data_IF_135790656030
#
_entry.id   IF_135790656030
#
_cell.length_a   1.000
_cell.length_b   1.000
_cell.length_c   1.000
_cell.angle_alpha   90.00
_cell.angle_beta   90.00
_cell.angle_gamma   90.00
#
_symmetry.space_group_name_H-M   'P 1'
#
loop_
_entity.id
_entity.type
_entity.pdbx_description
1 polymer ?
#
# COMPACT_ATOMS: atom_id res chain seq x y z
N UNK A 1 2.20 -4.95 -11.77
CA UNK A 1 2.80 -4.33 -11.24
C UNK A 1 4.28 -4.49 -10.94
N UNK A 2 4.81 -4.15 -11.24
CA UNK A 2 6.81 -4.55 -11.05
C UNK A 2 8.01 -3.18 -11.32
N UNK A 3 8.69 -3.30 -10.36
CA UNK A 3 9.79 -2.16 -10.72
C UNK A 3 10.81 -2.84 -10.25
N UNK A 4 12.41 -2.48 -10.22
CA UNK A 4 13.50 -2.68 -10.02
C UNK A 4 14.22 -2.10 -9.08
N UNK A 5 14.98 -2.82 -8.01
CA UNK A 5 15.76 -2.52 -6.88
C UNK A 5 17.33 -1.65 -7.44
N UNK A 6 16.96 -0.81 -7.87
CA UNK A 6 18.52 -0.25 -8.18
C UNK A 6 19.27 -0.13 -7.46
N UNK A 7 20.62 0.08 -7.43
CA UNK A 7 21.91 -0.04 -6.25
C UNK A 7 21.66 1.41 -5.94
N UNK A 8 21.21 2.40 -6.55
CA UNK A 8 21.02 3.56 -6.38
C UNK A 8 20.18 4.24 -5.37
N UNK A 9 19.38 3.72 -5.01
CA UNK A 9 18.40 3.58 -4.20
C UNK A 9 19.20 3.24 -2.62
N UNK A 10 20.23 2.66 -2.61
CA UNK A 10 20.71 2.11 -1.43
C UNK A 10 22.43 2.48 -1.27
N UNK A 11 22.33 4.04 -1.30
CA UNK A 11 23.19 4.69 -1.00
C UNK A 11 23.13 5.12 0.69
N UNK A 12 22.39 4.83 1.50
CA UNK A 12 22.65 4.77 3.38
C UNK A 12 21.63 6.44 3.42
N UNK A 13 21.21 6.79 3.06
CA UNK A 13 20.42 8.09 2.87
C UNK A 13 18.98 7.88 3.30
N UNK A 14 18.79 6.79 2.66
CA UNK A 14 16.90 6.20 2.84
C UNK A 14 16.71 5.28 3.97
N UNK A 15 15.72 5.50 4.46
CA UNK A 15 15.15 4.64 5.79
C UNK A 15 14.15 3.28 4.88
N UNK A 16 13.65 2.47 5.40
CA UNK A 16 12.81 1.44 5.61
C UNK A 16 13.14 0.64 4.37
N UNK A 17 14.82 0.09 4.43
CA UNK A 17 15.32 -1.47 4.33
C UNK A 17 16.45 -1.20 5.39
N UNK A 18 16.32 -0.95 6.55
CA UNK A 18 17.48 -1.60 8.17
C UNK A 18 16.37 -2.59 8.64
N UNK A 19 17.35 -2.94 9.48
CA UNK A 19 16.90 -4.49 10.48
C UNK A 19 15.77 -3.81 11.13
N UNK A 20 15.41 -2.53 11.60
CA UNK A 20 14.56 -2.46 12.39
C UNK A 20 13.37 -1.29 11.57
N UNK A 21 12.65 -2.53 11.49
CA UNK A 21 11.47 -1.33 10.50
C UNK A 21 10.87 0.07 11.25
N UNK A 22 10.51 0.88 10.39
CA UNK A 22 10.68 2.50 10.67
C UNK A 22 8.75 2.41 10.90
N UNK A 23 8.08 2.80 12.06
CA UNK A 23 6.69 2.80 11.48
C UNK A 23 5.94 1.39 11.66
N UNK A 24 6.53 0.36 12.05
CA UNK A 24 6.19 -1.01 11.96
C UNK A 24 5.50 -1.65 10.62
N UNK A 25 6.34 -0.78 9.45
CA UNK A 25 6.21 -1.70 8.38
C UNK A 25 7.25 -2.30 7.37
N UNK A 26 7.53 -2.86 7.16
CA UNK A 26 8.79 -3.44 6.13
C UNK A 26 7.96 -3.29 4.38
N UNK A 27 9.13 -2.26 3.81
CA UNK A 27 8.96 -1.36 2.79
C UNK A 27 9.56 -2.43 1.39
N UNK A 28 8.16 -2.53 0.44
CA UNK A 28 8.88 -3.42 -0.89
C UNK A 28 9.25 -2.45 -1.72
N UNK A 29 9.04 -1.16 -2.16
CA UNK A 29 9.86 -0.28 -2.84
C UNK A 29 10.72 0.72 -2.38
N UNK A 30 11.40 1.16 -2.25
CA UNK A 30 12.59 2.55 -1.85
C UNK A 30 11.96 3.99 -1.95
N UNK A 31 11.83 4.71 -0.92
CA UNK A 31 11.43 5.91 -0.06
C UNK A 31 11.88 7.05 -0.84
N UNK A 32 11.05 8.11 -1.22
CA UNK A 32 12.21 9.45 -1.74
C UNK A 32 12.91 9.75 -1.17
N UNK A 33 14.08 10.64 -1.99
CA UNK A 33 14.13 10.63 -3.12
C UNK A 33 14.23 9.67 -4.18
N UNK A 34 13.10 9.81 -5.15
CA UNK A 34 12.90 8.69 -6.60
C UNK A 34 14.14 9.06 -7.90
N UNK A 35 14.71 8.12 -8.24
CA UNK A 35 15.76 8.26 -9.17
C UNK A 35 15.53 8.39 -10.47
N UNK A 36 16.31 8.86 -11.06
CA UNK A 36 15.38 9.46 -12.67
C UNK A 36 15.57 7.79 -13.49
N UNK A 37 16.33 6.79 -12.66
CA UNK A 37 15.99 4.86 -13.69
C UNK A 37 14.65 4.47 -13.25
N UNK A 38 14.11 5.37 -12.39
CA UNK A 38 12.90 4.71 -11.70
C UNK A 38 11.72 3.89 -12.54
N UNK A 39 11.54 2.74 -12.53
CA UNK A 39 11.23 1.94 -13.34
C UNK A 39 9.57 1.14 -13.05
N UNK A 40 9.23 1.86 -11.93
CA UNK A 40 7.69 1.12 -11.58
C UNK A 40 6.66 1.43 -12.72
N UNK A 41 6.14 0.19 -13.17
CA UNK A 41 5.70 -0.16 -14.34
C UNK A 41 3.80 -0.74 -13.93
N UNK A 42 2.85 -0.57 -14.52
CA UNK A 42 1.79 -1.52 -14.25
C UNK A 42 0.14 -0.62 -13.42
N UNK A 43 -0.51 -1.75 -13.05
CA UNK A 43 -1.63 -0.99 -12.44
C UNK A 43 -1.75 -1.41 -10.84
N UNK A 44 -2.03 -0.40 -10.11
CA UNK A 44 -2.40 -0.33 -8.62
C UNK A 44 -3.90 -0.31 -8.73
N UNK A 45 -4.85 -0.89 -8.27
CA UNK A 45 -6.00 -1.20 -8.07
C UNK A 45 -7.10 -1.92 -7.24
N UNK A 46 -7.77 -0.86 -6.41
CA UNK A 46 -8.46 -0.88 -4.68
C UNK A 46 -9.76 -0.53 -4.38
N UNK A 47 -9.92 -0.39 -3.76
CA UNK A 47 -11.53 0.04 -2.97
C UNK A 47 -11.29 0.57 -1.59
N UNK A 48 -10.22 0.97 -0.77
CA UNK A 48 -9.95 1.41 0.30
C UNK A 48 -8.42 1.98 0.61
N UNK A 49 -8.28 3.36 1.07
CA UNK A 49 -7.48 3.74 1.49
C UNK A 49 -7.31 4.21 2.84
N UNK A 50 -6.23 5.38 3.13
CA UNK A 50 -6.01 5.07 4.44
C UNK A 50 -6.84 6.29 4.87
N UNK A 51 -7.06 7.44 4.26
CA UNK A 51 -8.27 8.36 4.79
C UNK A 51 -9.75 8.59 3.52
N UNK A 52 -10.88 7.67 4.09
CA UNK A 52 -11.87 7.83 2.80
C UNK A 52 -12.36 6.76 3.52
N UNK A 53 -13.74 6.84 3.20
CA UNK A 53 -14.74 5.84 2.59
C UNK A 53 -14.49 5.11 2.26
N UNK A 54 -14.74 3.52 2.31
CA UNK A 54 -15.12 2.59 1.11
C UNK A 54 -15.40 2.96 -0.43
N UNK A 55 -14.91 3.11 -1.19
CA UNK A 55 -15.08 3.74 -2.92
C UNK A 55 -15.10 3.03 -4.11
N UNK A 56 -15.82 2.71 -5.40
CA UNK A 56 -15.95 1.95 -5.89
C UNK A 56 -14.63 2.08 -7.10
N UNK A 57 -14.58 0.68 -7.32
CA UNK A 57 -13.01 0.09 -7.56
C UNK A 57 -12.53 1.15 -8.57
N UNK A 58 -11.07 1.66 -8.12
CA UNK A 58 -10.18 3.06 -8.59
C UNK A 58 -8.86 2.28 -8.90
N UNK A 59 -8.45 2.46 -10.18
CA UNK A 59 -7.41 1.58 -11.44
C UNK A 59 -6.44 2.88 -11.33
N UNK A 60 -5.07 3.09 -10.81
CA UNK A 60 -4.29 3.80 -10.66
C UNK A 60 -3.31 3.14 -11.64
N UNK A 61 -2.93 3.61 -13.60
CA UNK A 61 -1.88 2.64 -13.92
C UNK A 61 -0.40 3.75 -13.57
N UNK A 62 0.71 3.29 -13.98
CA UNK A 62 1.80 3.99 -13.40
C UNK A 62 2.84 3.41 -14.95
N UNK A 63 4.05 4.75 -14.98
CA UNK A 63 4.80 5.07 -15.82
C UNK A 63 6.12 4.95 -15.50
N UNK A 64 7.09 4.23 -15.46
CA UNK A 64 8.17 5.56 -14.73
C UNK A 64 8.38 5.52 -13.20
N UNK A 65 7.54 5.10 -12.28
CA UNK A 65 7.56 4.98 -11.34
C UNK A 65 6.41 6.41 -10.80
N UNK A 66 5.70 6.95 -11.94
CA UNK A 66 4.39 8.02 -11.76
C UNK A 66 3.04 7.37 -11.97
N UNK A 67 2.06 7.89 -11.68
CA UNK A 67 0.87 7.90 -11.72
C UNK A 67 0.70 8.68 -13.02
N UNK A 68 0.24 7.73 -13.80
CA UNK A 68 -0.23 8.62 -15.53
C UNK A 68 -1.44 8.35 -15.72
N UNK A 69 -2.41 7.72 -15.29
CA UNK A 69 -3.83 7.41 -15.59
C UNK A 69 -4.55 7.22 -14.64
N UNK A 70 -5.72 7.48 -14.19
CA UNK A 70 -6.75 7.21 -13.00
C UNK A 70 -8.02 6.72 -13.48
N UNK A 71 -8.46 5.76 -13.27
CA UNK A 71 -10.20 5.43 -13.76
C UNK A 71 -10.72 4.60 -12.59
N UNK A 72 -12.48 4.85 -12.57
CA UNK A 72 -13.11 4.61 -11.32
C UNK A 72 -13.15 5.42 -10.41
N UNK A 73 -12.78 4.67 -8.86
CA UNK A 73 -12.90 5.65 -7.66
C UNK A 73 -14.21 6.71 -7.33
N UNK A 74 -14.95 7.10 -8.28
CA UNK A 74 -16.19 7.81 -8.15
C UNK A 74 -15.19 8.76 -7.64
N UNK A 75 -15.82 9.80 -6.73
CA UNK A 75 -15.21 10.93 -5.78
C UNK A 75 -13.95 10.71 -5.26
N UNK A 76 -13.12 9.65 -4.94
CA UNK A 76 -12.15 9.28 -4.52
C UNK A 76 -11.05 9.16 -5.72
N UNK A 77 -11.73 8.58 -6.59
CA UNK A 77 -10.92 9.01 -8.19
C UNK A 77 -10.86 10.32 -8.72
N UNK A 78 -11.96 11.62 -8.88
CA UNK A 78 -12.23 12.61 -9.23
C UNK A 78 -11.08 13.48 -8.09
N UNK A 79 -10.78 13.39 -7.20
CA UNK A 79 -10.05 13.91 -6.81
C UNK A 79 -8.73 13.81 -7.07
N UNK A 80 -8.36 12.34 -7.30
CA UNK A 80 -6.99 12.12 -7.75
C UNK A 80 -6.54 12.87 -9.45
N UNK A 81 -7.98 12.35 -9.71
CA UNK A 81 -7.54 13.10 -11.27
C UNK A 81 -7.64 14.66 -11.27
N UNK A 82 -7.81 15.18 -10.67
CA UNK A 82 -7.83 16.65 -10.56
C UNK A 82 -6.58 17.09 -9.97
N UNK A 83 -6.17 16.47 -8.93
CA UNK A 83 -4.53 16.76 -7.89
C UNK A 83 -3.42 16.26 -9.18
N UNK A 84 -3.56 15.46 -10.19
CA UNK A 84 -2.90 14.81 -11.23
C UNK A 84 -2.63 16.42 -12.18
N UNK A 85 -3.78 16.84 -12.83
CA UNK A 85 -3.49 17.55 -13.64
C UNK A 85 -3.06 19.39 -12.86
N UNK A 86 -3.28 19.45 -11.70
CA UNK A 86 -2.82 20.51 -11.04
C UNK A 86 -1.42 20.65 -10.43
N UNK A 87 -0.61 19.28 -10.36
CA UNK A 87 0.59 19.25 -10.65
C UNK A 87 1.56 18.73 -11.47
N UNK A 88 1.07 18.20 -12.81
CA UNK A 88 1.40 17.66 -13.65
C UNK A 88 2.84 18.67 -14.38
N UNK A 89 2.96 19.75 -13.58
CA UNK A 89 3.85 20.85 -14.11
C UNK A 89 4.55 21.14 -13.29
N UNK A 90 4.69 20.68 -11.69
CA UNK A 90 5.10 21.01 -10.80
C UNK A 90 6.64 20.33 -10.79
N UNK A 91 7.81 20.92 -10.24
CA UNK A 91 9.01 20.17 -10.19
C UNK A 91 9.65 19.76 -8.91
N UNK A 92 9.13 18.70 -7.88
CA UNK A 92 9.66 18.82 -6.58
C UNK A 92 10.75 18.25 -6.28
N UNK A 93 12.00 18.88 -6.09
CA UNK A 93 12.89 18.32 -5.15
C UNK A 93 13.14 17.05 -5.52
N UNK A 94 11.91 15.72 -4.43
CA UNK A 94 12.46 14.76 -4.23
C UNK A 94 12.22 14.08 -5.94
N UNK A 95 11.53 14.69 -7.17
CA UNK A 95 11.15 13.54 -8.06
C UNK A 95 12.43 14.16 -9.17
N UNK A 96 12.33 13.23 -9.79
CA UNK A 96 13.44 13.14 -10.99
C UNK A 96 12.43 13.74 -12.21
N UNK A 97 10.87 14.16 -12.28
CA UNK A 97 10.38 14.76 -13.37
C UNK A 97 9.28 15.20 -12.83
N UNK A 98 8.43 16.33 -13.36
CA UNK A 98 7.63 17.38 -12.92
C UNK A 98 6.38 16.37 -12.49
N UNK A 99 5.61 16.55 -11.77
CA UNK A 99 3.98 16.20 -11.15
C UNK A 99 4.26 15.07 -9.78
N UNK A 100 3.50 15.57 -9.17
CA UNK A 100 3.42 14.45 -7.74
C UNK A 100 3.38 13.38 -7.52
N UNK A 101 2.49 12.23 -8.26
CA UNK A 101 2.36 10.95 -7.47
C UNK A 101 3.43 10.21 -8.25
N UNK A 102 4.45 9.72 -7.62
CA UNK A 102 5.32 8.99 -7.49
C UNK A 102 5.00 7.76 -6.71
N UNK A 103 5.25 6.75 -7.03
CA UNK A 103 5.34 5.62 -6.08
C UNK A 103 6.55 6.11 -5.71
N UNK A 104 6.00 5.84 -3.55
CA UNK A 104 7.15 5.74 -2.90
C UNK A 104 7.01 4.61 -1.65
N UNK A 105 5.52 4.21 -1.28
CA UNK A 105 5.29 3.59 0.11
C UNK A 105 5.02 2.53 -0.81
N UNK A 106 5.31 1.43 -0.80
CA UNK A 106 4.90 0.13 -0.71
C UNK A 106 5.02 -1.17 0.71
N UNK A 107 4.28 -0.50 1.72
CA UNK A 107 4.35 -0.91 2.75
C UNK A 107 3.48 -2.50 3.50
N UNK A 108 4.47 -3.09 3.88
CA UNK A 108 3.64 -4.30 4.21
C UNK A 108 3.36 -4.31 5.81
N UNK A 109 1.93 -4.58 6.08
CA UNK A 109 1.20 -5.37 6.81
C UNK A 109 2.33 -6.81 7.47
N UNK A 110 2.50 -6.61 9.04
CA UNK A 110 3.32 -7.62 9.57
C UNK A 110 2.41 -8.56 10.97
N UNK A 111 1.72 -8.02 11.09
CA UNK A 111 0.89 -8.38 12.45
C UNK A 111 -0.72 -9.08 12.07
N UNK A 112 -0.13 -10.15 12.44
CA UNK A 112 -1.40 -11.09 11.80
C UNK A 112 -2.89 -11.15 13.29
N UNK A 113 -2.44 -9.83 14.10
CA UNK A 113 -3.46 -10.04 15.06
C UNK A 113 -4.55 -8.90 14.63
N UNK A 114 -3.80 -8.05 13.65
CA UNK A 114 -5.10 -6.59 13.67
C UNK A 114 -6.31 -7.28 13.00
N UNK A 115 -7.19 -6.70 13.61
CA UNK A 115 -8.57 -7.16 13.49
C UNK A 115 -9.13 -5.49 13.09
N UNK A 116 -10.56 -5.86 11.97
CA UNK A 116 -11.21 -4.47 11.50
C UNK A 116 -11.93 -4.17 12.92
N UNK A 117 -12.07 -2.74 13.00
CA UNK A 117 -12.00 -2.40 14.44
C UNK A 117 -13.81 -2.15 14.30
N UNK A 118 -14.82 -2.17 15.13
CA UNK A 118 -16.15 -1.96 15.17
C UNK A 118 -16.56 -0.70 15.28
N UNK A 119 -17.30 -0.49 14.35
CA UNK A 119 -18.22 0.47 13.97
C UNK A 119 -17.45 1.06 12.81
N UNK A 120 -16.87 0.57 11.87
CA UNK A 120 -15.43 1.07 10.95
C UNK A 120 -16.07 2.67 10.48
N UNK A 121 -17.40 2.61 10.04
CA UNK A 121 -18.49 4.27 9.01
C UNK A 121 -18.12 4.84 10.12
N UNK A 122 -17.86 4.81 11.44
CA UNK A 122 -17.97 5.66 12.45
C UNK A 122 -16.59 6.37 12.95
N UNK A 123 -15.36 5.83 12.41
CA UNK A 123 -14.18 6.21 12.15
C UNK A 123 -13.76 7.46 11.29
N UNK A 124 -13.07 8.36 11.65
CA UNK A 124 -12.23 9.16 11.15
C UNK A 124 -11.87 9.30 9.99
N UNK A 125 -10.57 8.07 9.83
CA UNK A 125 -9.83 7.50 9.23
C UNK A 125 -10.60 6.60 8.00
N UNK A 126 -11.94 6.28 8.22
CA UNK A 126 -12.57 5.15 7.91
C UNK A 126 -12.31 3.52 7.99
N UNK A 127 -11.29 3.90 9.55
CA UNK A 127 -10.70 2.92 10.30
C UNK A 127 -10.09 2.03 9.45
N UNK A 128 -9.26 1.71 8.00
CA UNK A 128 -8.81 1.34 7.23
C UNK A 128 -7.34 1.41 7.47
N UNK A 129 -6.81 2.39 8.09
CA UNK A 129 -5.36 2.97 8.66
C UNK A 129 -4.96 2.17 9.57
N UNK A 130 -5.93 1.34 10.03
CA UNK A 130 -5.78 0.35 10.89
C UNK A 130 -5.68 -1.11 10.68
N UNK A 131 -6.43 -1.49 9.19
CA UNK A 131 -6.37 -2.59 8.62
C UNK A 131 -5.08 -2.75 7.51
N UNK A 132 -4.55 -1.74 7.40
CA UNK A 132 -3.36 -1.76 6.45
C UNK A 132 -2.07 -1.91 7.08
N UNK A 133 -2.33 -2.60 8.68
CA UNK A 133 -0.97 -3.30 9.89
C UNK A 133 -1.13 -4.71 9.98
N UNK A 134 -2.32 -5.47 9.20
CA UNK A 134 -2.82 -7.12 9.08
C UNK A 134 -1.37 -7.34 8.16
N UNK A 135 -0.95 -8.47 8.55
CA UNK A 135 -0.26 -9.31 8.03
C UNK A 135 -0.51 -9.30 6.35
N UNK A 136 0.40 -9.36 5.20
CA UNK A 136 0.45 -9.30 4.01
C UNK A 136 -0.86 -8.68 3.43
N UNK A 137 -1.26 -7.62 4.15
CA UNK A 137 -1.65 -6.35 3.39
C UNK A 137 -0.23 -5.64 2.71
N UNK A 138 -0.75 -5.23 1.53
CA UNK A 138 -0.12 -3.99 1.21
C UNK A 138 -0.53 -2.83 0.69
N UNK A 139 0.03 -1.67 1.57
CA UNK A 139 -1.06 -0.17 0.70
C UNK A 139 -0.01 0.44 -0.09
N UNK A 140 -0.13 0.71 -1.04
CA UNK A 140 0.32 1.71 -2.35
C UNK A 140 0.38 3.02 -2.22
N UNK A 141 1.19 3.67 -1.71
CA UNK A 141 1.45 5.29 -1.57
C UNK A 141 2.12 5.73 -2.43
N UNK A 142 1.35 7.07 -3.10
CA UNK A 142 1.91 7.97 -4.02
C UNK A 142 2.17 9.33 -3.99
N UNK A 143 3.02 10.29 -3.96
CA UNK A 143 3.20 11.51 -3.48
C UNK A 143 4.68 12.06 -2.61
N UNK A 144 4.28 12.96 -2.23
CA UNK A 144 5.61 13.37 -1.57
C UNK A 144 5.62 12.17 -0.03
N UNK A 145 6.71 11.96 0.51
CA UNK A 145 7.44 11.67 1.95
C UNK A 145 6.75 12.42 3.05
N UNK A 146 5.85 11.17 3.88
CA UNK A 146 4.86 12.09 5.23
C UNK A 146 5.95 12.84 5.94
N UNK A 147 5.72 14.38 6.02
CA UNK A 147 6.50 15.25 7.07
C UNK A 147 7.96 15.06 6.87
N UNK A 148 8.18 14.81 5.48
CA UNK A 148 9.44 15.02 4.66
C UNK A 148 9.89 16.85 4.83
N UNK A 149 11.41 17.01 4.50
CA UNK A 149 11.77 18.28 4.08
C UNK A 149 11.39 19.04 3.06
N UNK A 150 10.49 18.29 1.92
CA UNK A 150 10.20 18.64 0.76
C UNK A 150 8.26 18.98 1.12
N UNK A 151 7.98 17.79 1.76
CA UNK A 151 6.81 18.54 2.36
C UNK A 151 6.66 19.83 3.00
N UNK A 152 7.12 20.20 3.83
CA UNK A 152 8.06 21.20 4.04
C UNK A 152 8.03 22.67 3.14
N UNK A 153 9.64 22.14 2.34
CA UNK A 153 9.60 23.21 1.69
C UNK A 153 8.22 23.52 0.19
N UNK A 154 7.40 22.50 0.06
CA UNK A 154 6.22 22.48 -0.41
C UNK A 154 4.78 23.27 -0.09
N UNK A 155 4.71 23.24 1.17
CA UNK A 155 4.21 24.21 1.96
C UNK A 155 4.64 26.46 2.40
N UNK A 156 6.14 25.51 2.54
CA UNK A 156 6.31 27.31 2.26
C UNK A 156 6.12 28.06 0.74
N UNK A 157 5.89 27.26 -0.68
CA UNK A 157 6.17 27.85 -1.62
C UNK A 157 4.81 27.20 -1.94
N UNK A 158 4.13 27.61 -1.23
CA UNK A 158 2.10 27.64 -1.40
C UNK A 158 1.89 26.33 -2.69
N UNK A 159 2.63 24.96 -2.88
CA UNK A 159 2.73 24.48 -3.62
C UNK A 159 1.85 22.77 -3.18
N UNK A 160 1.31 22.22 -3.87
CA UNK A 160 0.16 21.40 -3.60
C UNK A 160 1.33 20.28 -3.31
N UNK A 161 1.15 19.64 -2.29
CA UNK A 161 1.60 18.38 -1.56
C UNK A 161 1.31 17.25 -1.30
N UNK A 162 1.70 16.45 -0.78
CA UNK A 162 0.86 15.10 0.16
C UNK A 162 1.07 13.95 -0.85
N UNK A 163 0.29 12.93 -0.08
CA UNK A 163 0.32 11.57 -0.71
C UNK A 163 -0.81 10.65 -0.59
N UNK A 164 -1.17 9.83 -1.58
CA UNK A 164 -2.52 9.23 -1.63
C UNK A 164 -2.43 7.80 -1.47
N UNK A 165 -3.60 6.89 -1.05
CA UNK A 165 -2.88 5.47 -1.43
C UNK A 165 -4.06 4.22 -2.01
N UNK A 166 -3.65 3.41 -1.75
CA UNK A 166 -4.80 2.12 -2.31
C UNK A 166 -4.15 1.47 -1.55
N UNK A 167 -5.31 0.57 -0.75
CA UNK A 167 -4.75 -0.85 -0.33
C UNK A 167 -4.60 -2.08 -1.22
N UNK A 168 -4.08 -2.67 -1.17
CA UNK A 168 -4.37 -4.31 -1.65
C UNK A 168 -4.39 -5.37 -0.66
N UNK A 169 -5.28 -6.31 -0.13
CA UNK A 169 -6.24 -6.56 0.79
C UNK A 169 -5.27 -8.40 0.94
N UNK A 170 -5.95 -8.80 -1.09
CA UNK A 170 -4.83 -10.12 -0.96
C UNK A 170 -3.92 -9.96 -2.34
N UNK A 171 -2.71 -9.28 -2.00
CA UNK A 171 -2.00 -9.20 -3.31
C UNK A 171 -0.87 -10.63 -3.42
N UNK A 172 -0.35 -10.63 -3.99
CA UNK A 172 0.35 -11.94 -4.31
C UNK A 172 1.98 -10.69 -4.66
N UNK A 173 3.29 -10.91 -3.53
CA UNK A 173 4.52 -10.14 -4.03
C UNK A 173 5.39 -11.49 -4.04
N UNK A 174 6.46 -11.24 -5.05
CA UNK A 174 7.49 -11.71 -5.13
C UNK A 174 8.69 -11.03 -5.70
N UNK A 175 9.56 -11.34 -4.94
CA UNK A 175 11.21 -10.86 -5.29
C UNK A 175 12.07 -11.44 -6.31
N UNK A 176 12.50 -11.33 -7.52
CA UNK A 176 13.36 -11.58 -8.10
C UNK A 176 14.58 -10.95 -7.90
N UNK A 177 15.92 -12.27 -7.65
CA UNK A 177 16.83 -11.66 -7.36
C UNK A 177 17.78 -11.72 -8.39
N UNK A 178 19.00 -11.28 -8.79
CA UNK A 178 20.10 -10.83 -9.46
C UNK A 178 20.22 -11.97 -10.66
N UNK A 179 20.12 -13.55 -9.84
CA UNK A 179 20.50 -14.84 -10.07
C UNK A 179 19.08 -15.11 -10.70
N UNK A 180 18.33 -14.44 -10.73
CA UNK A 180 16.95 -15.10 -11.08
C UNK A 180 15.93 -15.82 -10.14
N UNK A 181 16.45 -15.77 -9.07
CA UNK A 181 15.97 -16.75 -8.08
C UNK A 181 14.77 -15.86 -7.58
N UNK A 182 13.31 -16.46 -7.71
CA UNK A 182 12.34 -16.42 -6.78
C UNK A 182 11.77 -16.39 -5.72
N UNK A 183 11.57 -15.54 -4.79
CA UNK A 183 11.27 -15.37 -3.14
C UNK A 183 9.49 -15.06 -3.22
N UNK A 184 8.66 -15.61 -2.95
CA UNK A 184 7.18 -15.50 -2.48
C UNK A 184 7.16 -15.00 -1.50
N UNK A 185 6.81 -13.22 -1.24
CA UNK A 185 7.00 -12.70 0.40
C UNK A 185 5.59 -13.28 0.59
N UNK A 186 4.30 -12.35 -0.58
CA UNK A 186 3.04 -12.70 0.26
C UNK A 186 2.93 -13.47 -0.73
N UNK A 187 1.54 -14.35 -0.79
CA UNK A 187 0.89 -15.22 -1.33
C UNK A 187 -0.27 -15.00 -0.76
N UNK A 188 -1.54 -14.48 -2.30
CA UNK A 188 -2.53 -14.16 -1.81
C UNK A 188 -3.40 -13.81 -0.59
N UNK A 189 -2.08 -12.39 -0.07
CA UNK A 189 -2.35 -12.07 1.14
C UNK A 189 -2.14 -12.67 2.70
N UNK A 190 -1.19 -13.65 2.60
CA UNK A 190 -0.98 -13.95 3.34
C UNK A 190 0.69 -14.27 3.30
N UNK A 191 1.47 -13.58 4.40
CA UNK A 191 2.87 -13.18 4.70
C UNK A 191 3.30 -14.62 4.84
N UNK A 192 4.48 -14.86 4.13
CA UNK A 192 5.00 -16.39 3.79
C UNK A 192 5.67 -16.78 4.74
N UNK A 193 6.53 -15.53 5.46
CA UNK A 193 7.52 -15.30 6.62
C UNK A 193 6.29 -16.56 8.15
N UNK A 194 5.09 -16.13 7.94
CA UNK A 194 4.19 -16.82 9.17
C UNK A 194 4.23 -18.39 9.10
N UNK A 195 4.58 -18.76 7.98
CA UNK A 195 4.77 -20.53 7.66
C UNK A 195 6.13 -20.56 7.79
N UNK A 196 7.12 -20.18 8.09
CA UNK A 196 8.27 -20.50 8.20
C UNK A 196 8.69 -21.00 9.00
N UNK A 197 9.38 -22.58 8.89
CA UNK A 197 9.55 -23.35 10.06
C UNK A 197 10.17 -22.71 11.55
N UNK A 198 11.90 -21.86 11.24
CA UNK A 198 12.22 -21.07 12.21
C UNK A 198 11.18 -19.94 12.66
N UNK A 199 10.48 -19.00 12.31
CA UNK A 199 9.41 -18.23 12.50
C UNK A 199 8.52 -19.11 13.32
N UNK A 200 7.83 -20.21 12.89
CA UNK A 200 6.91 -20.90 13.87
C UNK A 200 7.65 -21.52 15.22
N UNK A 201 9.30 -21.99 14.83
CA UNK A 201 9.86 -22.81 15.66
C UNK A 201 9.99 -21.23 16.86
N UNK A 202 10.64 -19.98 16.69
CA UNK A 202 10.65 -19.34 17.49
C UNK A 202 9.28 -18.84 18.22
N UNK A 203 7.93 -18.95 17.54
CA UNK A 203 6.60 -18.95 18.39
C UNK A 203 6.36 -19.86 19.27
N UNK A 204 6.64 -20.54 19.20
CA UNK A 204 6.03 -21.73 20.12
C UNK A 204 6.96 -21.57 21.40
N UNK A 205 7.91 -20.60 21.58
CA UNK A 205 8.63 -19.89 23.21
C UNK A 205 6.85 -19.00 23.58
N UNK A 206 6.57 -18.86 23.13
CA UNK A 206 5.57 -17.54 23.03
C UNK A 206 3.88 -18.49 23.04
N UNK A 207 3.82 -19.85 22.70
CA UNK A 207 2.05 -19.91 22.76
C UNK A 207 2.26 -21.08 21.26
N UNK A 208 1.01 -22.02 21.37
CA UNK A 208 0.66 -22.34 19.97
C UNK A 208 1.34 -21.64 18.81
N UNK A 209 2.22 -22.15 18.08
CA UNK A 209 2.62 -21.26 16.85
C UNK A 209 1.15 -21.13 15.99
N UNK A 210 0.53 -22.36 15.76
CA UNK A 210 -1.18 -22.49 14.71
C UNK A 210 -2.12 -21.22 15.20
N UNK A 211 -1.76 -20.98 16.60
CA UNK A 211 -3.03 -19.84 17.14
C UNK A 211 -1.86 -18.73 16.84
N UNK A 212 -0.71 -18.07 17.21
CA UNK A 212 -0.02 -17.50 17.77
C UNK A 212 0.20 -16.73 16.13
N UNK A 213 0.60 -17.12 15.13
CA UNK A 213 0.91 -16.37 13.67
C UNK A 213 -0.51 -16.92 12.64
N UNK A 214 -1.75 -17.09 13.01
CA UNK A 214 -2.73 -17.06 12.04
C UNK A 214 -3.57 -16.19 12.35
N UNK A 215 -4.00 -15.36 11.20
CA UNK A 215 -4.50 -14.35 11.01
C UNK A 215 -6.01 -14.08 11.76
N UNK A 216 -6.37 -13.21 12.79
CA UNK A 216 -7.63 -13.10 13.48
C UNK A 216 -8.38 -12.72 12.74
N UNK A 217 -8.15 -12.25 11.58
CA UNK A 217 -9.26 -11.36 10.85
C UNK A 217 -8.73 -11.57 9.18
N UNK A 218 -9.93 -11.92 8.43
CA UNK A 218 -9.22 -12.74 6.82
C UNK A 218 -10.64 -11.60 6.12
N UNK A 219 -10.70 -10.19 5.74
CA UNK A 219 -11.68 -9.90 4.89
C UNK A 219 -12.22 -10.73 3.94
N UNK A 220 -13.81 -10.01 4.04
CA UNK A 220 -15.22 -11.13 3.86
C UNK A 220 -14.90 -10.52 2.30
N UNK A 221 -14.61 -10.81 1.34
CA UNK A 221 -14.94 -9.85 -0.31
C UNK A 221 -15.20 -11.16 -1.10
N UNK A 222 -16.64 -10.53 -1.27
CA UNK A 222 -17.62 -11.36 -2.26
C UNK A 222 -16.52 -11.74 -3.59
N UNK A 223 -16.29 -13.31 -3.83
CA UNK A 223 -15.72 -13.69 -5.27
C UNK A 223 -14.24 -13.85 -4.68
N UNK A 224 -14.00 -14.06 -3.73
CA UNK A 224 -12.50 -13.87 -3.38
C UNK A 224 -12.35 -14.48 -2.26
N UNK A 225 -12.94 -14.37 -1.12
CA UNK A 225 -13.07 -15.06 0.21
C UNK A 225 -14.15 -15.19 0.95
N UNK A 226 -15.37 -14.68 0.11
CA UNK A 226 -16.84 -15.04 0.26
C UNK A 226 -17.93 -15.61 -0.96
N UNK A 227 -18.47 -16.16 -0.70
CA UNK A 227 -19.75 -16.29 -1.69
C UNK A 227 -20.13 -14.97 -2.31
N UNK A 228 -20.19 -15.12 -3.80
CA UNK A 228 -21.03 -13.99 -4.60
C UNK A 228 -19.95 -13.41 -5.62
N UNK A 229 -19.37 -12.16 -5.99
CA UNK A 229 -19.34 -11.73 -7.05
C UNK A 229 -18.18 -10.42 -6.85
N UNK A 230 -17.09 -10.50 -7.27
CA UNK A 230 -16.01 -9.52 -6.87
C UNK A 230 -16.58 -8.29 -8.03
N UNK A 231 -17.08 -8.21 -9.06
CA UNK A 231 -17.37 -7.30 -9.58
C UNK A 231 -18.76 -6.35 -9.18
N UNK A 232 -19.45 -7.26 -8.23
CA UNK A 232 -20.48 -6.66 -7.44
C UNK A 232 -20.01 -5.64 -6.32
N UNK A 233 -19.45 -6.07 -5.55
CA UNK A 233 -18.34 -5.79 -4.35
C UNK A 233 -17.57 -4.88 -4.92
N UNK A 234 -16.78 -4.99 -6.11
CA UNK A 234 -16.46 -3.03 -6.38
C UNK A 234 -17.08 -2.19 -6.86
N UNK A 235 -18.30 -2.33 -7.18
CA UNK A 235 -19.44 -1.12 -7.48
C UNK A 235 -19.34 -0.72 -6.17
N UNK A 236 -20.00 -0.99 -5.29
CA UNK A 236 -19.87 -0.72 -3.80
C UNK A 236 -19.50 -1.16 -2.74
N UNK A 237 -17.98 -1.54 -2.35
CA UNK A 237 -17.66 -2.12 -1.06
C UNK A 237 -18.07 -1.40 0.08
N UNK A 238 -18.66 -0.62 0.06
CA UNK A 238 -19.50 -0.01 1.76
C UNK A 238 -20.17 -0.60 2.20
N UNK A 239 -21.36 -1.72 1.20
CA UNK A 239 -22.22 -1.87 1.57
C UNK A 239 -21.95 -3.13 1.91
N UNK A 240 -20.79 -3.97 1.86
CA UNK A 240 -20.43 -5.21 2.64
C UNK A 240 -19.54 -4.99 3.61
N UNK A 241 -18.24 -3.81 3.50
CA UNK A 241 -17.63 -3.47 4.60
C UNK A 241 -18.47 -2.61 6.30
N UNK A 242 -19.38 -2.58 5.26
CA UNK A 242 -19.81 -1.48 6.68
C UNK A 242 -21.48 -2.03 7.04
N UNK A 243 -21.52 -3.38 6.10
CA UNK A 243 -23.19 -3.75 6.73
C UNK A 243 -22.78 -4.94 8.00
N UNK A 244 -20.87 -5.38 8.29
CA UNK A 244 -20.60 -6.30 8.62
C UNK A 244 -20.08 -5.59 10.45
N UNK A 245 -20.82 -4.07 10.42
CA UNK A 245 -20.14 -3.63 11.69
C UNK A 245 -22.02 -3.13 12.75
N UNK A 246 -23.19 -3.51 11.62
CA UNK A 246 -24.24 -3.62 12.39
C UNK A 246 -25.08 -4.69 13.24
#
# INVERSE_FOLDING_TARGET
MSWTYWEEYYDGTRYGFSSTPRNGHLFGHPVPPMIAKEDAAGVVSGTTSHFSRAFPQVKVALEGGQVVKVTGGAAYGDAWRGLLEESKHTQYPCFPRPGLFYLWEVAIGTNPKIVRPSGIDKHSSGGFEWERRRSGVIHMGFGTLWRSAEEKWAGENGILYGHLHVHLLFPTFTITTKNGKEHTIIRNGRLTALDDPDVRKLAEKYGDPDDFLREDWIPQIPGITSAGSYEDYARNPGKWIYAQSA
#
